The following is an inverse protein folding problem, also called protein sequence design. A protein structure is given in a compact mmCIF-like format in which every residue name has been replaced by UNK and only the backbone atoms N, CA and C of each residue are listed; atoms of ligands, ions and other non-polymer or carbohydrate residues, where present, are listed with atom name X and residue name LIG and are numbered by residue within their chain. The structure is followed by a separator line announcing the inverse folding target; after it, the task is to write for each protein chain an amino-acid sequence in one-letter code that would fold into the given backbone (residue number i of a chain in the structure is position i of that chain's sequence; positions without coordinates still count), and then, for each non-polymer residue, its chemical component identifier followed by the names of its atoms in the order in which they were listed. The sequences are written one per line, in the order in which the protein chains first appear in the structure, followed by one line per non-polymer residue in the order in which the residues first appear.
data_IF_471739562754
#
_entry.id   IF_471739562754
#
_cell.length_a   1.000
_cell.length_b   1.000
_cell.length_c   1.000
_cell.angle_alpha   90.00
_cell.angle_beta   90.00
_cell.angle_gamma   90.00
#
_symmetry.space_group_name_H-M   'P 1'
#
loop_
_entity.id
_entity.type
_entity.pdbx_description
1 polymer ?
#
# COMPACT_ATOMS: atom_id res chain seq x y z
N UNK A 1 23.17 -2.70 37.91
CA UNK A 1 22.10 -3.44 38.04
C UNK A 1 20.99 -3.43 36.42
N UNK A 2 20.48 -4.65 35.91
CA UNK A 2 19.55 -4.35 35.35
C UNK A 2 18.03 -4.16 35.91
N UNK A 3 17.19 -3.44 35.01
CA UNK A 3 15.97 -3.73 35.10
C UNK A 3 14.92 -3.80 34.13
N UNK A 4 14.21 -4.57 33.84
CA UNK A 4 13.09 -4.53 33.03
C UNK A 4 11.69 -4.11 33.17
N UNK A 5 11.25 -3.46 32.07
CA UNK A 5 10.59 -2.43 31.79
C UNK A 5 9.64 -2.94 31.32
N UNK A 6 7.94 -3.44 31.43
CA UNK A 6 7.09 -3.91 31.16
C UNK A 6 5.88 -3.02 30.59
N UNK A 7 4.99 -2.72 29.81
CA UNK A 7 3.89 -1.81 29.76
C UNK A 7 2.57 -2.67 29.16
N UNK A 8 1.57 -2.56 30.25
CA UNK A 8 0.33 -3.30 30.00
C UNK A 8 -0.94 -2.54 30.12
N UNK A 9 -2.21 -3.35 30.01
CA UNK A 9 -2.86 -2.45 29.82
C UNK A 9 -3.46 -1.74 31.94
N UNK A 10 -2.81 -2.60 31.97
CA UNK A 10 -3.21 -1.94 33.78
C UNK A 10 -2.16 -0.53 34.06
N UNK A 11 -1.17 -0.64 33.16
CA UNK A 11 0.33 0.11 33.44
C UNK A 11 1.12 -0.62 33.13
N UNK A 12 2.39 0.32 33.81
CA UNK A 12 3.78 0.24 33.51
C UNK A 12 4.38 -0.44 34.68
N UNK A 13 4.90 -1.42 34.29
CA UNK A 13 5.98 -1.89 35.63
C UNK A 13 7.55 -2.03 35.40
N UNK A 14 8.70 -1.97 36.48
CA UNK A 14 9.36 -2.25 36.19
C UNK A 14 10.05 -3.45 37.16
N UNK A 15 11.01 -3.84 36.66
CA UNK A 15 11.30 -5.13 37.69
C UNK A 15 13.09 -5.43 37.64
N UNK A 16 13.36 -5.95 38.83
CA UNK A 16 14.75 -5.91 38.74
C UNK A 16 14.91 -7.56 38.10
N UNK A 17 16.71 -8.30 38.15
CA UNK A 17 16.97 -9.19 37.44
C UNK A 17 16.38 -10.92 37.74
N UNK A 18 16.32 -10.45 39.16
CA UNK A 18 15.39 -11.31 39.96
C UNK A 18 13.89 -11.51 40.11
N UNK A 19 13.39 -10.22 39.84
CA UNK A 19 11.64 -10.42 39.17
C UNK A 19 10.95 -9.74 40.46
N UNK A 20 11.63 -9.01 41.06
CA UNK A 20 10.97 -8.15 42.53
C UNK A 20 11.12 -6.61 41.73
N UNK A 21 9.71 -6.47 42.28
CA UNK A 21 8.84 -5.01 41.67
C UNK A 21 9.64 -3.58 42.19
N UNK A 22 10.65 -2.55 41.74
CA UNK A 22 11.00 -1.54 41.75
C UNK A 22 9.99 -0.41 41.82
N UNK A 23 9.66 -0.37 40.50
CA UNK A 23 8.56 0.74 40.11
C UNK A 23 7.55 0.13 39.44
N UNK A 24 6.17 0.93 39.59
CA UNK A 24 4.63 0.82 38.87
C UNK A 24 4.13 1.79 38.52
N UNK A 25 3.49 2.60 37.80
CA UNK A 25 2.65 3.47 37.27
C UNK A 25 1.22 2.73 36.84
N UNK A 26 0.12 2.85 37.23
CA UNK A 26 -1.04 2.62 37.16
C UNK A 26 -2.07 3.54 36.25
N UNK A 27 -2.75 2.85 35.07
CA UNK A 27 -3.64 3.43 34.32
C UNK A 27 -4.58 3.59 35.22
N UNK A 28 -5.48 4.63 34.85
CA UNK A 28 -7.06 4.82 35.61
C UNK A 28 -7.79 3.88 34.52
N UNK A 29 -8.65 3.29 35.19
CA UNK A 29 -9.93 2.31 34.60
C UNK A 29 -10.85 2.51 33.97
N UNK A 30 -10.19 3.55 32.51
CA UNK A 30 -11.23 4.04 31.64
C UNK A 30 -10.43 3.20 30.63
N UNK A 31 -10.89 2.64 29.96
CA UNK A 31 -10.87 1.79 29.01
C UNK A 31 -10.39 2.43 27.15
N UNK A 32 -10.75 3.69 27.56
CA UNK A 32 -10.36 4.96 26.12
C UNK A 32 -9.12 5.38 26.47
N UNK A 33 -9.41 5.85 27.79
CA UNK A 33 -7.87 6.61 28.60
C UNK A 33 -6.96 5.85 28.46
N UNK A 34 -6.81 4.41 29.08
CA UNK A 34 -6.21 3.26 28.83
C UNK A 34 -5.37 3.66 27.51
N UNK A 35 -6.62 3.25 25.89
CA UNK A 35 -6.49 2.86 24.50
C UNK A 35 -5.66 4.09 23.73
N UNK A 36 -6.21 5.08 24.41
CA UNK A 36 -5.21 6.35 23.94
C UNK A 36 -3.75 6.21 24.38
N UNK A 37 -3.31 5.96 25.59
CA UNK A 37 -2.15 5.86 26.26
C UNK A 37 -1.49 4.95 25.44
N UNK A 38 -2.05 3.59 25.03
CA UNK A 38 -1.20 2.79 24.41
C UNK A 38 -1.27 2.81 23.28
N UNK A 39 -1.93 3.59 22.45
CA UNK A 39 -2.08 3.80 21.12
C UNK A 39 -0.80 5.11 20.59
N UNK A 40 -0.27 5.95 21.58
CA UNK A 40 1.13 6.81 21.34
C UNK A 40 2.28 6.29 22.36
N UNK A 41 3.71 7.26 22.36
CA UNK A 41 4.42 6.67 23.20
C UNK A 41 3.92 7.07 24.61
N UNK A 42 4.05 6.37 25.49
CA UNK A 42 3.86 6.77 27.06
C UNK A 42 4.56 7.58 27.88
N UNK A 43 3.85 8.88 28.29
CA UNK A 43 5.23 9.57 29.19
C UNK A 43 5.38 9.11 29.98
N UNK A 44 4.69 8.30 31.13
CA UNK A 44 4.80 7.63 32.29
C UNK A 44 5.85 6.47 31.81
N UNK A 45 5.98 6.06 30.71
CA UNK A 45 6.89 5.18 30.14
C UNK A 45 8.21 6.01 30.36
N UNK A 46 8.43 6.85 29.96
CA UNK A 46 9.81 7.60 29.51
C UNK A 46 10.09 8.14 31.20
N UNK A 47 9.08 8.50 31.89
CA UNK A 47 9.42 9.06 33.17
C UNK A 47 9.77 7.62 33.72
N UNK A 48 9.59 6.30 33.79
CA UNK A 48 9.83 5.17 34.20
C UNK A 48 11.64 5.08 33.99
N UNK A 49 12.00 5.09 33.01
CA UNK A 49 13.30 4.82 32.22
C UNK A 49 14.19 5.60 32.56
N UNK A 50 13.41 7.08 32.55
CA UNK A 50 14.47 7.75 33.28
C UNK A 50 15.27 7.76 34.63
N UNK A 51 14.32 8.08 35.43
CA UNK A 51 14.49 6.97 36.93
C UNK A 51 15.20 6.49 37.27
N UNK A 52 15.16 4.62 36.48
CA UNK A 52 15.44 3.82 36.73
C UNK A 52 17.17 3.98 36.16
N UNK A 53 17.60 4.52 34.84
CA UNK A 53 18.45 5.26 34.58
C UNK A 53 19.44 6.18 35.65
N UNK A 54 19.07 7.18 36.72
CA UNK A 54 19.41 7.72 37.50
C UNK A 54 19.77 7.48 38.94
N UNK A 55 18.81 5.73 39.26
CA UNK A 55 19.63 5.29 39.66
C UNK A 55 20.69 4.44 39.52
N UNK A 56 20.89 4.35 38.37
CA UNK A 56 22.19 3.35 37.62
C UNK A 56 21.83 1.82 37.43
N UNK A 57 20.15 1.96 36.63
CA UNK A 57 20.07 0.46 36.24
C UNK A 57 20.21 0.77 34.50
N UNK A 58 20.33 -0.93 34.00
CA UNK A 58 20.50 -0.88 32.76
C UNK A 58 19.44 -1.21 32.35
N UNK A 59 18.11 -0.46 31.90
CA UNK A 59 16.82 -0.62 31.61
C UNK A 59 16.92 -1.64 30.10
N UNK A 60 16.28 -2.76 30.40
CA UNK A 60 15.75 -3.31 29.16
C UNK A 60 14.14 -3.66 28.81
N UNK A 61 13.67 -3.46 27.53
CA UNK A 61 12.40 -3.55 27.54
C UNK A 61 12.13 -5.12 26.54
N UNK A 62 11.78 -5.94 28.17
CA UNK A 62 11.40 -7.56 27.68
C UNK A 62 9.95 -7.84 28.60
N UNK A 63 9.33 -8.69 27.77
CA UNK A 63 8.57 -9.53 28.17
C UNK A 63 8.54 -10.16 29.73
N UNK A 64 9.66 -10.16 30.45
CA UNK A 64 10.39 -11.01 31.14
C UNK A 64 9.48 -10.77 32.57
N UNK A 65 8.82 -11.43 33.49
CA UNK A 65 8.05 -11.85 34.81
C UNK A 65 6.39 -10.87 34.40
N UNK A 66 5.87 -10.80 33.42
CA UNK A 66 4.91 -10.54 32.97
C UNK A 66 3.22 -11.73 33.82
N UNK A 67 3.71 -12.96 33.75
CA UNK A 67 3.15 -13.59 34.47
C UNK A 67 2.94 -13.26 36.37
N UNK A 68 3.93 -12.34 36.98
CA UNK A 68 3.60 -11.86 38.01
C UNK A 68 2.79 -10.91 37.88
N UNK A 69 2.03 -10.27 36.79
CA UNK A 69 1.13 -9.14 36.83
C UNK A 69 0.07 -9.70 36.21
N UNK A 70 -1.35 -9.77 37.97
CA UNK A 70 -2.54 -10.15 37.43
C UNK A 70 -3.08 -9.06 36.67
N UNK A 71 -3.19 -9.76 35.04
CA UNK A 71 -4.16 -8.83 34.09
C UNK A 71 -5.67 -8.97 34.77
N UNK A 72 -6.26 -7.70 34.67
CA UNK A 72 -7.63 -7.76 34.03
C UNK A 72 -7.99 -8.21 32.72
N UNK A 73 -8.71 -9.56 32.89
CA UNK A 73 -9.29 -9.57 31.24
C UNK A 73 -10.33 -9.03 30.55
N UNK A 74 -11.18 -8.31 31.32
CA UNK A 74 -12.07 -7.86 31.08
C UNK A 74 -11.89 -7.08 30.31
N UNK A 75 -11.00 -5.84 31.35
CA UNK A 75 -10.29 -4.74 30.69
C UNK A 75 -9.18 -4.88 29.69
N UNK A 76 -8.73 -5.79 29.81
CA UNK A 76 -7.89 -6.25 28.75
C UNK A 76 -8.88 -6.28 26.77
N UNK A 77 -9.89 -7.30 27.03
CA UNK A 77 -10.73 -7.43 26.18
C UNK A 77 -11.32 -5.59 25.55
N UNK A 78 -11.31 -4.97 26.33
CA UNK A 78 -12.23 -4.05 25.79
C UNK A 78 -11.48 -2.82 25.31
N UNK A 79 -9.91 -2.85 26.01
CA UNK A 79 -9.01 -1.99 25.26
C UNK A 79 -8.42 -2.53 24.40
N UNK A 80 -8.36 -3.83 23.60
CA UNK A 80 -7.65 -4.12 23.06
C UNK A 80 -9.10 -4.36 21.62
N UNK A 81 -10.33 -4.03 21.73
CA UNK A 81 -11.36 -3.41 20.58
C UNK A 81 -11.36 -2.40 20.19
N UNK A 82 -11.15 -1.45 21.29
CA UNK A 82 -10.66 -0.09 21.11
C UNK A 82 -9.43 0.27 20.67
N UNK A 83 -8.65 -0.46 20.65
CA UNK A 83 -7.47 -0.21 19.76
C UNK A 83 -7.45 -1.10 18.41
N UNK A 84 -8.18 -1.86 18.38
CA UNK A 84 -8.01 -2.43 16.98
C UNK A 84 -9.03 -1.73 16.16
N UNK A 85 -10.33 -1.14 16.61
CA UNK A 85 -11.22 -0.34 16.05
C UNK A 85 -10.74 1.10 15.75
N UNK A 86 -9.92 1.96 16.85
CA UNK A 86 -9.02 2.82 16.42
C UNK A 86 -7.29 2.83 14.96
N UNK A 87 -7.02 1.42 14.97
CA UNK A 87 -6.12 1.22 14.21
C UNK A 87 -7.28 0.89 13.10
N UNK A 88 -7.80 0.44 12.91
CA UNK A 88 -9.14 0.03 11.32
C UNK A 88 -9.52 1.48 10.74
N UNK A 89 -9.95 2.58 11.77
CA UNK A 89 -9.89 3.70 11.29
C UNK A 89 -8.94 4.60 11.04
N UNK A 90 -8.04 4.45 11.83
CA UNK A 90 -6.88 5.13 10.85
C UNK A 90 -6.42 5.18 9.51
N UNK A 91 -6.45 3.44 9.20
CA UNK A 91 -6.04 2.39 7.84
C UNK A 91 -7.25 3.39 7.39
N UNK A 92 -8.25 3.28 7.33
CA UNK A 92 -9.48 3.36 6.21
C UNK A 92 -8.78 4.78 6.09
N UNK A 93 -9.01 5.46 6.87
CA UNK A 93 -8.78 7.27 6.51
C UNK A 93 -6.88 7.42 5.38
N UNK A 94 -6.29 6.29 5.26
CA UNK A 94 -5.31 5.81 4.05
C UNK A 94 -5.72 6.55 2.92
N UNK A 95 -5.41 7.72 2.09
CA UNK A 95 -5.82 8.23 0.98
C UNK A 95 -5.51 6.90 0.01
N UNK A 96 -4.55 6.49 0.10
CA UNK A 96 -4.55 5.01 -0.70
C UNK A 96 -5.61 4.13 -1.35
N UNK A 97 -6.11 4.13 0.16
CA UNK A 97 -7.27 2.90 0.39
C UNK A 97 -8.60 3.70 -1.08
N UNK A 98 -8.68 5.09 -1.29
CA UNK A 98 -9.65 5.31 -2.42
C UNK A 98 -9.61 5.08 -3.48
N UNK A 99 -7.87 5.46 -3.83
CA UNK A 99 -7.11 5.43 -5.01
C UNK A 99 -7.30 3.69 -5.25
N UNK A 100 -6.94 2.99 -4.41
CA UNK A 100 -7.01 0.92 -4.84
C UNK A 100 -8.47 0.60 -5.38
N UNK A 101 -9.20 1.24 -4.33
CA UNK A 101 -10.91 1.20 -4.66
C UNK A 101 -11.29 1.58 -6.18
N UNK A 102 -11.01 2.98 -6.45
CA UNK A 102 -11.04 3.66 -7.74
C UNK A 102 -10.76 3.01 -8.88
N UNK A 103 -9.44 2.56 -8.94
CA UNK A 103 -8.55 2.00 -9.95
C UNK A 103 -9.36 0.57 -10.39
N UNK A 104 -9.38 -0.30 -8.67
CA UNK A 104 -10.31 -1.89 -9.48
C UNK A 104 -11.55 -1.43 -9.84
N UNK A 105 -12.15 -0.62 -9.53
CA UNK A 105 -13.65 0.20 -10.20
C UNK A 105 -13.37 0.48 -11.54
N UNK A 106 -11.98 0.86 -11.90
CA UNK A 106 -12.20 1.07 -13.27
C UNK A 106 -11.89 -0.07 -13.99
N UNK A 107 -10.96 -0.67 -13.72
CA UNK A 107 -10.56 -2.40 -14.19
C UNK A 107 -12.04 -2.99 -14.19
N UNK A 108 -13.15 -2.89 -13.51
CA UNK A 108 -14.14 -3.77 -13.51
C UNK A 108 -15.21 -3.08 -14.58
N UNK A 109 -15.25 -2.24 -15.01
CA UNK A 109 -16.39 -0.98 -15.26
C UNK A 109 -15.32 -1.57 -16.95
N UNK A 110 -14.12 -1.32 -17.11
CA UNK A 110 -13.49 -1.55 -18.36
C UNK A 110 -13.94 -3.27 -19.24
N UNK A 111 -13.83 -4.07 -18.12
CA UNK A 111 -14.50 -5.15 -18.18
C UNK A 111 -15.66 -5.34 -18.81
N UNK A 112 -16.45 -4.47 -18.17
CA UNK A 112 -18.03 -4.60 -18.20
C UNK A 112 -18.52 -3.83 -19.16
N UNK A 113 -18.13 -3.01 -19.64
CA UNK A 113 -18.55 -1.94 -21.22
C UNK A 113 -17.78 -2.89 -22.38
N UNK A 114 -16.57 -3.77 -22.37
CA UNK A 114 -16.07 -4.32 -23.48
C UNK A 114 -17.24 -5.34 -23.34
N UNK A 115 -17.78 -6.54 -22.71
CA UNK A 115 -18.47 -7.28 -22.55
C UNK A 115 -19.68 -7.03 -22.86
N UNK A 116 -20.36 -6.00 -22.46
CA UNK A 116 -21.73 -5.49 -23.33
C UNK A 116 -21.34 -5.06 -24.64
N UNK A 117 -20.49 -4.36 -24.90
CA UNK A 117 -20.45 -4.19 -26.33
C UNK A 117 -19.94 -5.09 -27.52
N UNK A 118 -19.18 -6.01 -27.07
CA UNK A 118 -19.11 -7.37 -27.68
C UNK A 118 -20.66 -8.22 -27.85
N UNK A 119 -21.69 -7.89 -26.55
CA UNK A 119 -23.19 -8.52 -26.70
C UNK A 119 -23.45 -7.61 -27.70
N UNK A 120 -23.97 -6.22 -27.55
CA UNK A 120 -24.49 -5.48 -28.42
C UNK A 120 -23.93 -5.19 -30.05
N UNK A 121 -22.78 -5.83 -30.32
CA UNK A 121 -22.41 -5.90 -31.64
C UNK A 121 -22.84 -7.43 -31.93
N UNK A 122 -22.45 -8.37 -31.28
CA UNK A 122 -23.64 -9.49 -31.86
C UNK A 122 -24.86 -9.57 -32.15
N UNK A 123 -25.60 -9.00 -31.07
CA UNK A 123 -27.00 -8.72 -31.18
C UNK A 123 -27.40 -7.86 -32.15
N UNK A 124 -26.73 -6.23 -32.94
CA UNK A 124 -26.90 -6.06 -34.21
C UNK A 124 -26.72 -6.62 -35.27
N UNK A 125 -26.29 -7.62 -35.16
CA UNK A 125 -25.55 -8.48 -36.27
C UNK A 125 -26.80 -9.84 -36.26
N UNK A 126 -27.63 -9.71 -36.19
CA UNK A 126 -28.91 -10.15 -35.87
C UNK A 126 -29.82 -9.99 -36.77
N UNK A 127 -30.70 -10.58 -37.96
CA UNK A 127 -31.50 -10.06 -38.94
C UNK A 127 -33.01 -9.26 -38.49
N UNK A 128 -33.31 -9.18 -36.87
CA UNK A 128 -34.23 -9.03 -36.62
C UNK A 128 -33.99 -7.90 -35.80
N UNK A 129 -35.05 -6.52 -36.44
CA UNK A 129 -35.11 -5.43 -35.73
C UNK A 129 -35.41 -5.57 -33.82
N UNK A 130 -35.02 -4.85 -32.55
CA UNK A 130 -35.16 -4.74 -31.77
C UNK A 130 -35.52 -4.09 -30.94
N UNK A 131 -36.37 -3.01 -31.94
CA UNK A 131 -36.89 -1.52 -31.82
C UNK A 131 -36.27 -0.77 -30.45
N UNK A 132 -36.97 -0.39 -29.52
CA UNK A 132 -36.21 0.56 -28.57
C UNK A 132 -35.26 0.48 -27.92
N UNK A 133 -35.61 -1.34 -27.54
CA UNK A 133 -34.39 -1.42 -26.51
C UNK A 133 -33.07 -1.74 -27.25
N UNK A 134 -32.68 -1.60 -28.37
CA UNK A 134 -31.53 -1.52 -29.36
C UNK A 134 -30.90 -0.15 -28.24
N UNK A 135 -31.54 0.83 -28.71
CA UNK A 135 -31.25 2.72 -28.37
C UNK A 135 -31.01 2.21 -27.04
N UNK A 136 -32.09 1.97 -26.26
CA UNK A 136 -32.02 1.59 -24.74
C UNK A 136 -30.56 1.33 -24.19
N UNK A 137 -30.37 0.01 -24.71
CA UNK A 137 -28.97 -0.53 -24.64
C UNK A 137 -27.95 0.04 -24.84
N UNK A 138 -27.39 0.94 -26.18
CA UNK A 138 -26.62 1.65 -26.43
C UNK A 138 -26.85 2.80 -25.44
N UNK A 139 -27.80 4.02 -25.35
CA UNK A 139 -27.61 4.82 -24.29
C UNK A 139 -26.88 3.83 -22.75
N UNK A 140 -27.36 3.36 -22.30
CA UNK A 140 -26.85 2.40 -20.75
C UNK A 140 -24.98 2.16 -21.09
N UNK A 141 -24.56 1.57 -22.43
CA UNK A 141 -23.17 1.78 -22.42
C UNK A 141 -22.64 2.65 -22.83
N UNK A 142 -23.04 4.02 -23.23
CA UNK A 142 -22.49 5.29 -23.36
C UNK A 142 -22.45 6.05 -21.77
N UNK A 143 -23.38 5.88 -21.32
CA UNK A 143 -23.62 6.26 -19.41
C UNK A 143 -22.41 5.77 -19.27
N UNK A 144 -22.22 4.08 -18.93
CA UNK A 144 -21.04 3.42 -18.32
C UNK A 144 -19.62 4.07 -18.78
N UNK A 145 -19.51 4.23 -20.32
CA UNK A 145 -18.26 5.00 -20.69
C UNK A 145 -18.22 6.38 -20.04
N UNK A 146 -19.43 7.23 -20.18
CA UNK A 146 -19.48 8.51 -19.53
C UNK A 146 -18.55 8.86 -18.07
N UNK A 147 -19.37 7.65 -16.92
CA UNK A 147 -19.04 7.50 -15.84
C UNK A 147 -17.34 7.15 -15.67
N UNK A 148 -17.31 5.73 -16.50
CA UNK A 148 -15.58 5.16 -16.45
C UNK A 148 -14.42 6.78 -16.71
N UNK A 149 -14.94 7.42 -17.86
CA UNK A 149 -13.97 8.97 -18.07
C UNK A 149 -14.16 9.86 -16.71
N UNK A 150 -15.45 10.10 -16.19
CA UNK A 150 -15.54 10.88 -14.73
C UNK A 150 -14.00 10.16 -13.53
N UNK A 151 -14.33 8.61 -13.30
CA UNK A 151 -13.42 7.75 -12.30
C UNK A 151 -11.82 7.83 -12.57
N UNK A 152 -11.50 8.05 -13.68
CA UNK A 152 -10.54 8.22 -15.17
C UNK A 152 -10.07 9.40 -14.19
N UNK A 153 -11.01 10.46 -14.29
CA UNK A 153 -10.48 12.13 -13.86
C UNK A 153 -10.38 12.09 -12.44
N UNK A 154 -11.44 11.39 -11.87
CA UNK A 154 -10.99 11.14 -10.33
C UNK A 154 -10.00 10.73 -9.42
N UNK A 155 -9.13 9.10 -10.15
CA UNK A 155 -7.95 9.24 -10.37
C UNK A 155 -6.77 9.88 -10.17
N UNK A 156 -6.96 10.77 -11.72
CA UNK A 156 -5.97 11.42 -11.98
C UNK A 156 -5.88 12.51 -10.77
N UNK A 157 -6.81 12.98 -10.32
CA UNK A 157 -6.77 14.12 -9.51
C UNK A 157 -6.43 13.84 -8.03
N UNK A 158 -6.65 12.68 -7.92
CA UNK A 158 -6.09 12.25 -6.31
C UNK A 158 -5.13 11.53 -6.51
N UNK A 159 -4.48 11.03 -7.78
CA UNK A 159 -2.71 10.25 -7.73
C UNK A 159 -1.94 11.60 -7.85
N UNK A 160 -2.11 12.75 -8.44
CA UNK A 160 -1.54 13.49 -8.38
C UNK A 160 -0.78 14.31 -6.93
N UNK A 161 -2.16 14.37 -5.79
CA UNK A 161 -2.06 14.72 -4.33
C UNK A 161 -1.29 13.30 -3.75
N UNK A 162 -1.30 12.45 -4.06
CA UNK A 162 -1.18 11.22 -3.62
C UNK A 162 0.29 10.52 -3.47
N UNK A 163 1.02 10.38 -4.99
CA UNK A 163 2.11 10.56 -5.62
C UNK A 163 2.10 10.83 -6.70
N UNK A 164 2.98 12.08 -7.01
CA UNK A 164 2.93 13.24 -7.88
C UNK A 164 4.61 12.50 -8.67
N UNK A 165 4.92 11.91 -7.97
CA UNK A 165 6.63 11.27 -8.96
C UNK A 165 6.11 10.21 -9.22
N UNK A 166 5.73 9.11 -8.71
CA UNK A 166 5.13 7.89 -9.60
C UNK A 166 4.56 8.33 -10.93
N UNK A 167 3.28 9.27 -10.72
CA UNK A 167 2.44 9.82 -11.69
C UNK A 167 3.09 10.78 -12.93
N UNK A 168 4.50 10.96 -12.83
CA UNK A 168 5.24 11.90 -13.52
C UNK A 168 6.02 11.01 -14.75
N UNK A 169 6.14 9.42 -14.31
CA UNK A 169 7.12 8.81 -14.47
C UNK A 169 5.81 7.59 -15.73
N UNK A 170 4.71 7.26 -15.29
CA UNK A 170 4.19 6.30 -15.53
C UNK A 170 2.68 6.81 -16.06
N UNK A 171 2.28 8.06 -15.75
CA UNK A 171 0.96 8.53 -16.05
C UNK A 171 -0.06 7.70 -14.58
N UNK A 172 -0.69 8.74 -14.22
CA UNK A 172 -1.82 8.57 -13.40
C UNK A 172 -2.27 6.89 -12.70
N UNK A 173 -3.20 6.98 -14.16
CA UNK A 173 -3.45 5.62 -13.95
C UNK A 173 -3.07 4.06 -13.74
N UNK A 174 -1.80 4.05 -14.46
CA UNK A 174 -0.72 2.80 -14.46
C UNK A 174 -0.39 3.03 -12.67
N UNK A 175 -0.06 4.23 -12.35
CA UNK A 175 0.52 4.20 -11.05
C UNK A 175 -0.53 3.91 -9.99
N UNK A 176 -1.47 4.15 -9.95
CA UNK A 176 -2.84 3.64 -9.35
C UNK A 176 -2.66 2.29 -9.45
N UNK A 177 -2.76 1.46 -10.15
CA UNK A 177 -2.65 0.07 -10.76
C UNK A 177 -1.55 -0.33 -9.67
N UNK A 178 -0.20 -0.01 -9.64
CA UNK A 178 1.02 -0.26 -9.46
C UNK A 178 0.79 -0.24 -7.67
N UNK A 179 0.12 0.48 -7.28
CA UNK A 179 -0.11 0.84 -6.23
C UNK A 179 -1.39 -0.42 -5.25
N UNK A 180 -2.51 -0.44 -6.37
CA UNK A 180 -3.17 -1.47 -5.87
C UNK A 180 -2.31 -2.64 -5.97
N UNK A 181 -1.69 -3.20 -7.04
CA UNK A 181 -0.99 -4.58 -6.56
C UNK A 181 -0.12 -4.63 -5.76
N UNK A 182 0.80 -3.37 -5.22
CA UNK A 182 1.41 -3.22 -4.03
C UNK A 182 0.64 -3.92 -2.82
N UNK A 183 -0.49 -2.94 -2.57
CA UNK A 183 -1.98 -3.00 -1.47
C UNK A 183 -1.02 -1.69 -0.98
N UNK A 184 -0.70 -1.05 -1.30
CA UNK A 184 -0.57 1.03 -0.82
C UNK A 184 0.48 1.13 -1.08
N UNK A 185 0.71 2.68 -0.80
CA UNK A 185 1.77 3.29 -1.59
C UNK A 185 2.88 3.18 -0.43
N UNK A 186 2.81 3.02 0.87
CA UNK A 186 3.91 2.97 1.75
C UNK A 186 4.28 1.21 1.29
N UNK A 187 3.53 0.19 0.99
CA UNK A 187 4.39 -0.81 0.51
C UNK A 187 5.20 -0.87 -0.51
N UNK A 188 4.66 -0.32 -1.70
CA UNK A 188 5.39 -0.02 -2.98
C UNK A 188 6.58 0.36 -2.81
N UNK A 189 6.61 1.31 -1.71
CA UNK A 189 7.86 2.46 -1.36
C UNK A 189 8.83 1.34 -0.68
N UNK A 190 8.66 -0.18 -0.17
CA UNK A 190 9.24 -0.44 0.50
C UNK A 190 10.00 -1.62 -0.27
N UNK A 191 9.64 -1.58 -1.55
CA UNK A 191 9.34 -3.41 -2.26
C UNK A 191 10.97 -2.45 -3.25
N UNK A 192 12.01 -3.72 -3.48
CA UNK A 192 12.81 -3.23 -4.63
C UNK A 192 12.49 -3.50 -5.95
N UNK A 193 13.14 -2.91 -6.53
CA UNK A 193 13.30 -3.22 -8.24
C UNK A 193 12.89 -4.23 -8.59
N UNK A 194 13.21 -4.88 -8.63
CA UNK A 194 13.17 -6.48 -9.27
C UNK A 194 11.51 -6.62 -9.18
N UNK A 195 11.12 -6.72 -7.35
CA UNK A 195 9.81 -6.97 -7.29
C UNK A 195 8.89 -5.85 -8.39
N UNK A 196 9.47 -4.69 -8.03
CA UNK A 196 8.43 -3.93 -8.99
C UNK A 196 8.16 -4.02 -10.34
N UNK A 197 8.99 -4.51 -10.75
CA UNK A 197 9.82 -5.24 -12.40
C UNK A 197 8.29 -5.96 -12.61
N UNK A 198 7.71 -6.75 -11.89
CA UNK A 198 7.30 -8.05 -11.96
C UNK A 198 5.75 -8.32 -11.65
N UNK A 199 5.59 -7.05 -10.53
CA UNK A 199 4.21 -6.86 -10.47
C UNK A 199 3.01 -7.11 -11.37
N UNK A 200 1.91 -7.38 -10.99
CA UNK A 200 1.26 -8.18 -11.81
C UNK A 200 1.15 -9.44 -12.71
N UNK A 201 2.54 -10.00 -12.68
CA UNK A 201 3.15 -11.03 -13.40
C UNK A 201 3.10 -12.54 -12.63
N UNK A 202 1.98 -12.58 -11.02
CA UNK A 202 2.31 -13.56 -10.18
C UNK A 202 2.44 -15.12 -11.21
N UNK A 203 1.51 -14.94 -11.80
CA UNK A 203 0.90 -16.54 -12.20
C UNK A 203 2.36 -16.87 -13.06
N UNK A 204 2.82 -16.34 -13.84
CA UNK A 204 4.22 -16.35 -14.54
C UNK A 204 5.18 -16.63 -13.27
N UNK A 205 5.60 -15.83 -12.65
CA UNK A 205 6.54 -15.86 -11.57
C UNK A 205 6.44 -16.92 -11.02
N UNK A 206 5.45 -17.50 -10.55
CA UNK A 206 5.21 -18.68 -9.19
C UNK A 206 5.36 -20.10 -10.37
N UNK A 207 5.16 -19.84 -11.76
CA UNK A 207 5.33 -20.95 -12.89
C UNK A 207 6.94 -20.83 -12.93
N UNK A 208 7.39 -19.93 -13.18
CA UNK A 208 9.23 -20.00 -13.11
C UNK A 208 9.67 -21.03 -11.70
N UNK A 209 8.84 -20.20 -10.35
CA UNK A 209 9.45 -20.52 -9.02
C UNK A 209 9.39 -22.14 -8.60
N UNK A 210 8.12 -22.91 -9.45
CA UNK A 210 7.65 -23.92 -9.09
C UNK A 210 8.42 -25.04 -10.06
N UNK A 211 8.37 -24.22 -11.48
CA UNK A 211 8.33 -25.61 -12.64
C UNK A 211 9.33 -24.90 -13.27
N UNK A 212 10.38 -24.31 -12.81
CA UNK A 212 12.00 -23.80 -13.62
C UNK A 212 11.50 -23.01 -14.81
N UNK A 213 10.03 -23.00 -15.11
CA UNK A 213 10.24 -22.02 -16.40
C UNK A 213 10.75 -20.74 -16.37
N UNK A 214 11.07 -20.09 -18.02
CA UNK A 214 11.65 -18.61 -17.78
C UNK A 214 10.53 -17.60 -17.23
N UNK A 215 11.94 -16.83 -16.43
CA UNK A 215 11.03 -16.05 -15.76
C UNK A 215 10.20 -14.98 -16.38
N UNK A 216 9.57 -14.27 -16.09
CA UNK A 216 8.70 -13.10 -16.57
C UNK A 216 9.43 -11.34 -16.34
N UNK A 217 9.64 -10.84 -17.85
CA UNK A 217 10.42 -9.68 -17.88
C UNK A 217 10.10 -8.65 -17.46
N UNK A 218 8.44 -8.59 -17.54
CA UNK A 218 7.79 -7.90 -16.89
C UNK A 218 6.39 -7.84 -16.35
N UNK A 219 5.65 -7.54 -15.30
CA UNK A 219 4.45 -7.48 -15.18
C UNK A 219 3.65 -6.25 -15.75
N UNK A 220 2.58 -5.38 -14.79
CA UNK A 220 1.72 -4.27 -15.39
C UNK A 220 2.57 -3.29 -15.82
N UNK A 221 3.94 -2.74 -15.66
CA UNK A 221 4.65 -1.91 -16.45
C UNK A 221 4.58 -1.99 -17.77
N UNK A 222 4.47 -3.31 -18.21
CA UNK A 222 4.70 -3.83 -19.66
C UNK A 222 3.45 -2.71 -20.44
N UNK A 223 2.02 -2.09 -19.78
CA UNK A 223 1.17 -1.19 -20.27
C UNK A 223 1.90 0.17 -20.96
N UNK A 224 3.27 0.86 -19.55
CA UNK A 224 4.04 1.80 -20.38
C UNK A 224 4.76 1.79 -21.85
N UNK A 225 4.29 3.28 -22.56
CA UNK A 225 4.41 2.84 -24.03
C UNK A 225 5.84 2.97 -24.25
N UNK A 226 6.57 3.06 -23.40
CA UNK A 226 8.80 2.62 -23.43
C UNK A 226 9.05 1.30 -23.95
N UNK A 227 7.46 0.40 -22.79
CA UNK A 227 8.20 -0.94 -23.21
C UNK A 227 7.14 -1.27 -24.55
N UNK A 228 5.73 -1.36 -23.88
CA UNK A 228 4.95 -1.98 -25.34
C UNK A 228 5.44 -1.98 -26.57
N UNK A 229 5.89 -0.64 -26.97
CA UNK A 229 6.51 -0.18 -27.98
C UNK A 229 7.77 -0.86 -28.90
N UNK A 230 8.68 -1.44 -27.99
CA UNK A 230 9.62 -1.72 -27.85
C UNK A 230 10.00 -3.04 -28.23
N UNK A 231 11.07 -3.41 -28.66
CA UNK A 231 11.10 -4.99 -29.58
C UNK A 231 11.87 -5.99 -28.53
N UNK A 232 11.10 -7.15 -28.58
CA UNK A 232 11.14 -7.97 -27.38
C UNK A 232 12.27 -8.28 -26.72
N UNK A 233 13.23 -8.15 -27.46
CA UNK A 233 15.14 -8.41 -27.29
C UNK A 233 15.10 -6.89 -25.97
N UNK A 234 14.64 -6.05 -25.78
CA UNK A 234 14.89 -4.77 -25.04
C UNK A 234 14.27 -4.64 -24.17
N UNK A 235 12.72 -4.87 -24.38
CA UNK A 235 11.65 -5.30 -23.23
C UNK A 235 12.20 -5.06 -21.83
N UNK A 236 12.94 -6.15 -21.87
CA UNK A 236 13.43 -6.63 -20.07
C UNK A 236 14.32 -5.62 -19.87
N UNK A 237 15.23 -5.19 -20.52
CA UNK A 237 16.33 -3.83 -19.96
C UNK A 237 15.24 -2.63 -19.84
N UNK A 238 14.59 -2.15 -20.77
CA UNK A 238 13.59 -1.10 -20.32
C UNK A 238 13.03 -0.96 -19.32
N UNK A 239 12.40 -2.54 -18.98
CA UNK A 239 11.25 -3.01 -17.77
C UNK A 239 12.64 -2.65 -16.43
N UNK A 240 13.91 -2.99 -16.06
CA UNK A 240 14.35 -2.62 -15.60
C UNK A 240 15.04 -1.29 -15.07
N UNK A 241 14.98 -0.54 -16.22
CA UNK A 241 15.58 0.95 -15.76
C UNK A 241 14.25 1.51 -15.43
N UNK A 242 12.86 1.20 -15.69
CA UNK A 242 11.84 1.84 -15.40
C UNK A 242 11.31 1.54 -13.80
N UNK A 243 11.43 0.33 -13.98
CA UNK A 243 11.00 -0.37 -12.17
C UNK A 243 12.34 0.47 -11.07
N UNK A 244 13.29 0.36 -11.63
CA UNK A 244 14.62 1.42 -10.62
C UNK A 244 14.11 2.41 -10.47
N UNK A 245 13.54 3.64 -11.55
CA UNK A 245 13.02 4.92 -11.36
C UNK A 245 12.05 4.80 -10.60
N UNK A 246 11.09 3.92 -10.63
CA UNK A 246 9.71 3.81 -9.96
C UNK A 246 9.49 4.08 -8.30
N UNK A 247 10.91 2.96 -8.04
CA UNK A 247 11.24 2.75 -6.95
C UNK A 247 11.78 3.62 -5.97
N UNK A 248 12.63 4.80 -6.46
CA UNK A 248 13.03 5.88 -5.80
C UNK A 248 11.68 6.38 -5.54
N UNK A 249 10.94 7.00 -7.10
CA UNK A 249 9.78 7.78 -6.89
C UNK A 249 8.84 7.39 -5.69
N UNK A 250 8.34 6.36 -5.54
CA UNK A 250 7.77 5.82 -4.39
C UNK A 250 8.12 6.21 -3.33
N UNK A 251 9.51 5.51 -3.06
CA UNK A 251 10.14 6.22 -1.88
C UNK A 251 10.56 7.72 -1.90
N UNK A 252 10.19 8.79 -2.72
CA UNK A 252 10.31 10.12 -2.83
C UNK A 252 8.68 10.48 -2.07
N UNK A 253 8.07 9.61 -2.45
CA UNK A 253 6.00 9.97 -2.41
C UNK A 253 5.54 9.54 -1.39
N UNK A 254 6.31 8.18 -0.95
CA UNK A 254 5.82 7.63 0.43
C UNK A 254 6.61 8.77 1.76
N UNK A 255 7.52 9.24 1.54
CA UNK A 255 8.77 9.29 2.48
C UNK A 255 9.16 10.76 2.66
N UNK A 256 9.69 11.42 1.88
CA UNK A 256 10.15 12.51 1.27
C UNK A 256 9.44 13.96 1.26
N UNK A 257 8.48 13.45 0.57
CA UNK A 257 7.14 14.04 -0.38
C UNK A 257 7.64 15.12 -1.21
N UNK A 258 9.13 14.92 -1.61
CA UNK A 258 9.87 16.32 -2.41
C UNK A 258 9.82 16.12 -3.75
N UNK A 259 9.21 16.55 -4.93
CA UNK A 259 9.05 16.53 -5.86
C UNK A 259 10.65 16.24 -6.98
N UNK A 260 10.69 15.45 -7.23
CA UNK A 260 11.36 14.85 -8.31
C UNK A 260 11.41 14.00 -9.69
N UNK A 261 9.82 14.20 -9.64
CA UNK A 261 9.15 12.98 -11.33
C UNK A 261 10.06 13.69 -12.64
N UNK A 262 10.31 15.21 -12.77
CA UNK A 262 11.16 15.17 -13.83
C UNK A 262 12.63 14.93 -14.39
N UNK A 263 13.05 14.92 -13.55
CA UNK A 263 14.58 14.68 -13.06
C UNK A 263 14.19 13.28 -13.28
N UNK A 264 13.95 12.37 -12.58
CA UNK A 264 13.80 10.72 -13.06
C UNK A 264 13.46 10.67 -14.50
N UNK A 265 12.35 11.24 -14.66
CA UNK A 265 11.56 10.75 -16.16
C UNK A 265 13.08 11.35 -17.50
N UNK A 266 13.69 12.61 -17.21
CA UNK A 266 14.37 12.68 -17.76
C UNK A 266 15.56 11.76 -18.20
N UNK A 267 15.90 11.07 -17.28
CA UNK A 267 17.06 9.72 -16.63
C UNK A 267 16.62 8.36 -17.26
N UNK A 268 15.05 8.57 -16.91
CA UNK A 268 15.32 7.25 -17.97
C UNK A 268 15.09 7.21 -19.21
N UNK A 269 14.47 8.17 -19.75
CA UNK A 269 14.54 8.86 -21.30
C UNK A 269 15.81 8.63 -21.64
N UNK A 270 16.66 9.26 -21.26
CA UNK A 270 18.06 8.61 -21.63
C UNK A 270 19.42 7.78 -21.71
N UNK A 271 18.48 6.55 -20.73
CA UNK A 271 18.74 5.26 -20.51
C UNK A 271 18.31 4.31 -21.67
N UNK A 272 16.75 4.81 -21.84
CA UNK A 272 16.62 4.00 -22.65
C UNK A 272 16.68 4.57 -24.33
N UNK A 273 17.51 5.54 -24.07
CA UNK A 273 17.89 6.06 -26.40
C UNK A 273 19.35 5.01 -26.00
N UNK A 274 20.04 5.35 -24.82
CA UNK A 274 20.92 4.00 -24.99
C UNK A 274 20.79 2.55 -25.22
N UNK A 275 19.46 2.33 -24.11
CA UNK A 275 19.14 0.10 -24.98
C UNK A 275 19.08 0.52 -26.25
N UNK A 276 18.32 1.40 -26.97
CA UNK A 276 17.95 1.15 -28.19
C UNK A 276 19.18 1.20 -29.14
N UNK A 277 20.13 2.04 -29.13
CA UNK A 277 21.07 2.22 -29.38
C UNK A 277 22.28 0.75 -29.27
N UNK A 278 22.48 -0.01 -29.00
CA UNK A 278 22.87 -1.00 -28.55
C UNK A 278 22.00 -2.85 -29.31
#
# INVERSE_FOLDING_TARGET
MKAYVIKTVMGIYAFDEEGELIEKILFPKDANAIAEKLSKECEEERKIIEKLKEQGYKVKKKPKFLERIKIDKKLLHEVSLILAERKLKEKAKERDRVIIQAIEALDDLDESINLLKERFSEWKALPLEFGDIEKDFHERIKELEKFRKRLEKFVDAEMQKLAPNISAILGSTLSARLISLAGGLNKLALLPASRIQVLGAEKALFKHVIKGSKPPKHGVIFQHALIRNSPKRLRGKIARALATKIAIAAKADAFSKRYIGDELKKKLEARVKEIRQR
#
